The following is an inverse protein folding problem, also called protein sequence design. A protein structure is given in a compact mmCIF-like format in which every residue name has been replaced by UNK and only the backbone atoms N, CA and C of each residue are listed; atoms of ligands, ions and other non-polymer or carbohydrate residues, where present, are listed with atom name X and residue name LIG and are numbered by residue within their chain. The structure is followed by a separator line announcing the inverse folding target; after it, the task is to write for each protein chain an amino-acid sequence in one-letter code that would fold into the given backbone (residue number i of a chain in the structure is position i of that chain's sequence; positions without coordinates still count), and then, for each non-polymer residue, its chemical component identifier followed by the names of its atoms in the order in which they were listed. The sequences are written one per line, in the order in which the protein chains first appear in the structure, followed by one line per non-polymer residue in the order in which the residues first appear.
data_IF_142755360934
#
_entry.id   IF_142755360934
#
_cell.length_a   1.000
_cell.length_b   1.000
_cell.length_c   1.000
_cell.angle_alpha   90.00
_cell.angle_beta   90.00
_cell.angle_gamma   90.00
#
_symmetry.space_group_name_H-M   'P 1'
#
loop_
_entity.id
_entity.type
_entity.pdbx_description
1 polymer ?
#
# COMPACT_ATOMS: atom_id res chain seq x y z
N UNK A 1 8.88 7.76 3.02
CA UNK A 1 7.63 7.66 2.30
C UNK A 1 7.01 6.82 2.42
N UNK A 2 5.82 6.21 2.40
CA UNK A 2 4.93 5.08 1.99
C UNK A 2 5.15 4.06 3.23
N UNK A 3 4.94 4.59 4.57
CA UNK A 3 5.01 4.32 5.86
C UNK A 3 3.80 4.75 6.89
N UNK A 4 3.52 4.28 8.00
CA UNK A 4 2.40 4.53 8.86
C UNK A 4 2.44 6.16 9.04
N UNK A 5 3.27 6.78 9.10
CA UNK A 5 3.71 8.19 9.26
C UNK A 5 3.22 9.22 8.75
N UNK A 6 2.57 8.72 6.98
CA UNK A 6 1.81 9.63 6.28
C UNK A 6 0.30 9.90 6.88
N UNK A 7 0.30 8.91 7.61
CA UNK A 7 -1.25 8.96 8.42
C UNK A 7 -1.18 10.42 9.05
N UNK A 8 -0.12 10.85 9.34
CA UNK A 8 -0.11 11.46 10.92
C UNK A 8 -1.09 12.31 11.25
N UNK A 9 -1.40 13.36 10.41
CA UNK A 9 -1.99 14.74 10.55
C UNK A 9 -3.18 13.99 10.03
N UNK A 10 -3.82 13.64 9.08
CA UNK A 10 -5.12 12.62 9.34
C UNK A 10 -5.69 12.25 11.02
N UNK A 11 -4.83 10.97 11.48
CA UNK A 11 -5.14 10.23 12.43
C UNK A 11 -5.37 11.45 13.79
N UNK A 12 -4.49 12.67 14.23
CA UNK A 12 -4.29 13.77 14.84
C UNK A 12 -5.72 14.59 14.57
N UNK A 13 -6.14 14.94 13.20
CA UNK A 13 -7.53 15.45 12.78
C UNK A 13 -8.52 14.73 13.60
N UNK A 14 -8.65 13.22 13.29
CA UNK A 14 -9.83 12.81 13.83
C UNK A 14 -9.74 12.36 15.01
N UNK A 15 -8.42 12.30 15.67
CA UNK A 15 -8.43 12.22 17.24
C UNK A 15 -9.34 12.94 17.74
N UNK A 16 -8.46 14.83 17.28
CA UNK A 16 -9.14 16.00 18.03
C UNK A 16 -10.51 15.85 17.33
N UNK A 17 -10.96 15.46 16.38
CA UNK A 17 -12.99 15.76 16.69
C UNK A 17 -13.39 15.01 17.83
N UNK A 18 -14.36 14.79 18.73
CA UNK A 18 -14.62 14.47 19.76
C UNK A 18 -15.30 13.04 20.11
N UNK A 19 -14.17 12.04 19.34
CA UNK A 19 -14.71 10.66 18.42
C UNK A 19 -13.99 9.93 19.46
N UNK A 20 -14.93 8.58 20.09
CA UNK A 20 -14.34 7.49 20.42
C UNK A 20 -13.32 6.44 19.46
N UNK A 21 -12.92 6.79 18.73
CA UNK A 21 -12.12 6.14 17.36
C UNK A 21 -10.78 5.77 17.85
N UNK A 22 -10.72 4.35 17.73
CA UNK A 22 -9.44 3.68 17.69
C UNK A 22 -8.80 3.80 16.12
N UNK A 23 -8.04 4.81 15.75
CA UNK A 23 -7.36 4.55 14.95
C UNK A 23 -6.08 3.56 14.71
N UNK A 24 -5.46 3.20 13.49
CA UNK A 24 -4.61 2.23 13.32
C UNK A 24 -3.92 2.25 12.34
N UNK A 25 -2.53 3.21 12.38
CA UNK A 25 -1.61 2.67 10.75
C UNK A 25 -0.97 2.34 11.05
N UNK A 26 -0.92 0.82 10.38
CA UNK A 26 0.64 -0.01 10.22
C UNK A 26 1.65 0.16 9.20
N UNK A 27 2.61 -0.51 9.00
CA UNK A 27 3.90 -0.44 7.84
C UNK A 27 3.26 -1.58 7.12
N UNK A 28 3.21 -1.33 6.13
CA UNK A 28 2.91 -3.06 4.98
C UNK A 28 4.49 -3.56 5.28
N UNK A 29 4.54 -5.15 5.04
CA UNK A 29 5.63 -5.71 5.17
C UNK A 29 6.71 -5.04 3.98
N UNK A 30 7.92 -4.97 4.26
CA UNK A 30 8.62 -3.91 3.39
C UNK A 30 8.75 -2.74 3.59
N UNK A 31 8.24 -2.10 4.37
CA UNK A 31 8.08 -0.75 4.47
C UNK A 31 8.22 -0.34 5.51
N UNK A 32 8.78 0.70 6.25
CA UNK A 32 8.86 1.79 7.45
C UNK A 32 9.28 1.13 8.14
N UNK A 33 8.81 0.58 9.22
CA UNK A 33 9.88 -0.17 10.45
C UNK A 33 9.18 -1.89 10.54
N UNK A 34 8.55 -2.45 9.32
CA UNK A 34 7.94 -3.43 9.09
C UNK A 34 9.27 -4.56 8.45
N UNK A 35 9.42 -6.01 8.58
CA UNK A 35 10.29 -6.47 7.48
C UNK A 35 10.03 -6.72 6.56
N UNK A 36 11.51 -6.73 5.48
CA UNK A 36 11.19 -7.12 4.49
C UNK A 36 10.96 -8.75 3.82
N UNK A 37 11.23 -9.26 5.21
CA UNK A 37 10.55 -10.90 4.64
C UNK A 37 11.56 -11.41 3.34
N UNK A 38 11.39 -12.09 2.84
CA UNK A 38 12.06 -12.67 1.37
C UNK A 38 11.89 -11.53 0.08
N UNK A 39 11.13 -10.71 0.15
CA UNK A 39 11.17 -9.88 -0.51
C UNK A 39 9.94 -10.03 -2.08
N UNK A 40 9.38 -11.18 -2.00
CA UNK A 40 8.22 -11.37 -2.83
C UNK A 40 6.71 -11.26 -2.44
N UNK A 41 6.24 -9.63 -2.94
CA UNK A 41 5.27 -9.61 -2.08
C UNK A 41 4.11 -9.57 -3.05
N UNK A 42 2.99 -10.59 -2.85
CA UNK A 42 1.67 -10.12 -3.19
C UNK A 42 0.66 -9.79 -2.88
N UNK A 43 -0.47 -9.23 -3.49
CA UNK A 43 -1.47 -8.33 -2.92
C UNK A 43 -2.04 -9.66 -1.60
N UNK A 44 -2.45 -10.72 -2.10
CA UNK A 44 -2.95 -12.16 -1.22
C UNK A 44 -2.09 -11.95 0.59
N UNK A 45 -0.69 -11.77 0.09
CA UNK A 45 0.30 -11.96 1.39
C UNK A 45 -0.29 -10.09 2.36
N UNK A 46 -0.17 -9.49 2.09
CA UNK A 46 -0.99 -8.21 2.42
C UNK A 46 -2.28 -8.26 3.50
N UNK A 47 -2.67 -9.25 2.42
CA UNK A 47 -4.02 -9.38 2.95
C UNK A 47 -4.28 -9.92 4.57
N UNK A 48 -3.20 -10.85 3.87
CA UNK A 48 -2.70 -11.98 4.88
C UNK A 48 -1.98 -11.53 6.50
N UNK A 49 -1.44 -10.63 6.15
CA UNK A 49 -0.80 -9.51 7.27
C UNK A 49 -1.73 -8.52 7.81
N UNK A 50 -2.90 -8.01 7.08
CA UNK A 50 -3.81 -7.77 7.57
C UNK A 50 -4.80 -8.06 8.96
N UNK A 51 -5.49 -9.47 8.26
CA UNK A 51 -6.31 -10.04 9.21
C UNK A 51 -5.16 -10.76 10.16
N UNK A 52 -3.78 -10.83 10.03
CA UNK A 52 -3.31 -11.44 11.33
C UNK A 52 -3.48 -10.26 12.70
N UNK A 53 -3.18 -8.87 11.53
CA UNK A 53 -2.73 -7.78 12.36
C UNK A 53 -4.37 -7.72 12.97
N UNK A 54 -5.69 -7.55 12.67
CA UNK A 54 -6.58 -7.62 13.15
C UNK A 54 -7.03 -8.60 14.53
N UNK A 55 -6.12 -10.09 14.02
CA UNK A 55 -6.42 -10.85 15.53
C UNK A 55 -5.69 -10.69 16.58
N UNK A 56 -4.39 -10.39 16.13
CA UNK A 56 -3.57 -9.56 17.28
C UNK A 56 -3.76 -9.10 18.11
N UNK A 57 -4.57 -7.50 17.19
CA UNK A 57 -5.01 -6.25 17.88
C UNK A 57 -6.76 -6.93 18.53
N UNK A 58 -7.45 -7.62 18.31
CA UNK A 58 -8.30 -8.39 18.91
C UNK A 58 -9.70 -7.35 18.41
N UNK A 59 -9.56 -7.13 17.40
CA UNK A 59 -10.54 -6.38 16.60
C UNK A 59 -11.45 -7.26 15.56
N UNK A 60 -12.44 -7.37 16.17
CA UNK A 60 -13.40 -8.01 15.43
C UNK A 60 -13.75 -7.40 14.00
N UNK A 61 -13.63 -6.47 13.91
CA UNK A 61 -14.61 -5.58 12.88
C UNK A 61 -13.84 -4.06 12.97
N UNK A 62 -13.34 -3.83 11.80
CA UNK A 62 -13.24 -2.28 11.39
C UNK A 62 -13.88 -1.69 10.11
N UNK A 63 -13.65 -0.72 9.83
CA UNK A 63 -13.42 0.47 8.64
C UNK A 63 -12.06 0.47 8.20
N UNK A 64 -12.08 0.16 6.71
CA UNK A 64 -10.74 -0.19 6.32
C UNK A 64 -10.80 0.90 5.70
N UNK A 65 -9.18 1.73 6.10
CA UNK A 65 -9.15 2.37 4.76
C UNK A 65 -7.53 2.38 3.81
N UNK A 66 -7.82 2.56 2.39
CA UNK A 66 -6.68 2.32 1.47
C UNK A 66 -6.50 3.17 0.48
N UNK A 67 -5.11 3.15 0.44
CA UNK A 67 -4.57 4.89 -0.37
C UNK A 67 -3.46 3.57 -1.54
N UNK A 68 -3.47 4.38 -2.83
CA UNK A 68 -2.63 3.91 -4.00
C UNK A 68 -2.53 2.53 -3.94
N UNK A 69 -1.69 1.61 -3.57
CA UNK A 69 -1.53 0.06 -3.35
C UNK A 69 -2.40 -0.32 -2.03
N UNK A 70 -2.32 0.30 -1.23
CA UNK A 70 -3.47 -0.04 -0.32
C UNK A 70 -5.03 -0.09 -0.53
N UNK A 71 -5.31 0.35 -1.84
CA UNK A 71 -6.90 0.24 -2.55
C UNK A 71 -7.06 -1.05 -2.79
N UNK A 72 -6.14 -1.54 -3.19
CA UNK A 72 -6.23 -3.00 -4.05
C UNK A 72 -5.87 -3.72 -2.82
N UNK A 73 -5.44 -3.74 -1.78
CA UNK A 73 -5.06 -4.39 -0.30
C UNK A 73 -6.44 -4.63 0.37
N UNK A 74 -7.04 -3.07 0.25
CA UNK A 74 -8.45 -3.08 0.69
C UNK A 74 -10.03 -3.32 0.22
N UNK A 75 -9.69 -4.23 -1.01
CA UNK A 75 -10.40 -4.44 -2.21
C UNK A 75 -10.46 -6.24 -1.69
N UNK A 76 -9.38 -6.58 -1.85
CA UNK A 76 -9.28 -7.99 -1.94
C UNK A 76 -9.04 -8.50 -0.31
N UNK A 77 -9.01 -7.82 0.87
CA UNK A 77 -9.27 -8.05 1.94
C UNK A 77 -11.34 -8.15 2.27
N UNK A 78 -11.33 -7.07 2.00
CA UNK A 78 -13.08 -7.14 1.98
C UNK A 78 -13.69 -8.29 0.76
N UNK A 79 -13.11 -8.85 -0.27
CA UNK A 79 -13.63 -9.66 -1.12
C UNK A 79 -13.51 -11.12 -0.36
N UNK A 80 -12.17 -11.22 0.52
CA UNK A 80 -12.40 -12.24 1.22
C UNK A 80 -12.67 -12.53 2.40
N UNK A 81 -12.85 -11.61 3.22
CA UNK A 81 -13.24 -11.74 4.54
C UNK A 81 -14.02 -10.31 4.85
N UNK A 82 -15.45 -10.32 4.06
CA UNK A 82 -16.26 -9.24 3.75
C UNK A 82 -17.08 -8.88 5.64
N UNK A 83 -17.45 -10.16 6.31
CA UNK A 83 -17.77 -9.99 7.75
C UNK A 83 -16.85 -8.99 8.73
N UNK A 84 -15.39 -8.89 8.61
CA UNK A 84 -14.49 -8.64 9.15
C UNK A 84 -14.26 -6.62 8.97
N UNK A 85 -15.13 -6.26 8.24
CA UNK A 85 -15.13 -5.07 7.54
C UNK A 85 -16.41 -4.20 7.48
N UNK A 86 -16.85 -2.94 8.18
CA UNK A 86 -18.41 -2.47 8.40
C UNK A 86 -18.05 -1.48 7.15
N UNK A 87 -16.86 -0.53 6.43
CA UNK A 87 -17.11 -0.19 5.54
C UNK A 87 -15.63 0.46 4.76
N UNK A 88 -15.54 0.75 3.78
CA UNK A 88 -14.38 1.06 3.24
C UNK A 88 -14.55 2.28 2.78
N UNK A 89 -13.23 2.76 2.56
CA UNK A 89 -12.09 4.06 2.53
C UNK A 89 -11.36 3.99 1.04
N UNK A 90 -11.60 4.52 -0.18
CA UNK A 90 -10.67 4.38 -1.15
C UNK A 90 -10.20 5.85 -1.68
N UNK A 91 -8.71 5.83 -1.48
CA UNK A 91 -8.39 7.63 -1.82
C UNK A 91 -7.03 7.02 -2.97
N UNK A 92 -7.34 7.64 -4.16
CA UNK A 92 -6.26 7.91 -5.08
C UNK A 92 -5.79 6.22 -5.31
N UNK A 93 -6.58 5.38 -5.62
CA UNK A 93 -6.38 4.09 -5.99
C UNK A 93 -7.56 3.75 -7.44
N UNK A 94 -6.98 2.24 -7.84
CA UNK A 94 -8.24 1.51 -8.84
C UNK A 94 -9.00 0.69 -8.43
N UNK A 95 -9.76 -0.12 -8.91
CA UNK A 95 -11.01 -0.88 -8.69
C UNK A 95 -10.27 -2.12 -9.62
N UNK A 96 -9.93 -1.78 -10.80
CA UNK A 96 -9.97 -2.73 -12.16
C UNK A 96 -8.06 -3.18 -11.65
N UNK A 97 -7.74 -4.51 -12.26
CA UNK A 97 -6.57 -5.36 -11.32
C UNK A 97 -5.59 -4.70 -12.96
N UNK A 98 -4.50 -5.18 -13.29
CA UNK A 98 -3.35 -4.06 -13.90
C UNK A 98 -3.61 -5.36 -15.03
N UNK A 99 -3.44 -4.74 -16.15
CA UNK A 99 -3.69 -5.09 -18.06
C UNK A 99 -2.46 -6.43 -17.57
N UNK A 100 -2.26 -7.15 -18.84
CA UNK A 100 -1.49 -8.23 -18.78
C UNK A 100 -0.27 -7.34 -19.37
N UNK A 101 -0.18 -6.43 -20.24
CA UNK A 101 1.06 -5.43 -20.58
C UNK A 101 1.43 -5.23 -18.83
N UNK A 102 0.76 -4.58 -18.73
CA UNK A 102 1.38 -4.07 -17.14
C UNK A 102 1.75 -4.88 -16.23
N UNK A 103 1.45 -6.01 -16.56
CA UNK A 103 1.83 -6.83 -15.37
C UNK A 103 2.98 -7.39 -16.36
N UNK A 104 3.42 -7.43 -17.32
CA UNK A 104 4.52 -8.03 -17.73
C UNK A 104 5.68 -7.03 -17.67
N UNK A 105 5.54 -5.76 -17.92
CA UNK A 105 6.37 -4.38 -17.60
C UNK A 105 6.95 -4.37 -16.23
N UNK A 106 6.06 -4.62 -15.31
CA UNK A 106 5.95 -5.02 -13.51
C UNK A 106 7.12 -5.73 -13.40
N UNK A 107 6.88 -7.27 -14.43
CA UNK A 107 7.98 -8.74 -14.25
C UNK A 107 9.11 -8.08 -14.23
N UNK A 108 9.49 -7.64 -15.98
CA UNK A 108 10.63 -7.01 -16.68
C UNK A 108 11.60 -5.61 -15.54
N UNK A 109 10.79 -4.90 -14.73
CA UNK A 109 11.18 -4.20 -14.21
C UNK A 109 11.93 -4.80 -12.63
N UNK A 110 11.05 -5.50 -12.05
CA UNK A 110 11.90 -6.54 -11.13
C UNK A 110 13.17 -7.40 -11.47
N UNK A 111 13.32 -7.87 -13.12
CA UNK A 111 14.31 -8.23 -13.79
C UNK A 111 15.44 -7.68 -13.69
N UNK A 112 15.29 -6.01 -13.98
CA UNK A 112 16.21 -5.83 -14.55
C UNK A 112 16.69 -4.88 -13.38
N UNK A 113 15.99 -4.36 -12.17
CA UNK A 113 16.63 -4.20 -10.22
C UNK A 113 17.05 -5.48 -10.18
N UNK A 114 16.92 -6.52 -10.36
CA UNK A 114 18.14 -7.67 -9.87
C UNK A 114 19.55 -7.91 -10.34
N UNK A 115 19.25 -7.54 -11.87
CA UNK A 115 20.46 -7.50 -12.99
C UNK A 115 21.33 -6.17 -12.77
N UNK A 116 20.52 -4.76 -12.38
CA UNK A 116 21.00 -4.07 -12.85
C UNK A 116 21.47 -2.88 -11.69
N UNK A 117 20.44 -3.20 -10.72
CA UNK A 117 20.27 -2.31 -9.82
C UNK A 117 20.04 -1.41 -9.59
N UNK A 118 19.11 -0.54 -8.39
CA UNK A 118 18.03 0.20 -8.40
C UNK A 118 17.77 1.67 -9.10
N UNK A 119 19.28 1.72 -9.15
CA UNK A 119 19.97 3.34 -9.82
C UNK A 119 19.43 3.51 -10.93
N UNK A 120 19.47 2.22 -11.48
CA UNK A 120 19.28 2.28 -13.30
C UNK A 120 17.74 2.34 -13.63
N UNK A 121 17.23 1.78 -12.66
CA UNK A 121 15.41 1.55 -12.87
C UNK A 121 14.89 3.37 -12.68
N UNK A 122 15.80 3.93 -11.48
CA UNK A 122 15.27 5.14 -10.99
C UNK A 122 15.30 5.95 -12.06
N UNK A 123 16.57 6.05 -12.67
CA UNK A 123 16.48 7.21 -13.90
C UNK A 123 15.84 6.61 -14.73
N UNK A 124 15.17 5.55 -15.42
CA UNK A 124 14.16 5.44 -16.40
C UNK A 124 12.75 5.77 -15.87
N UNK A 125 12.95 5.63 -14.07
CA UNK A 125 11.21 5.68 -13.91
C UNK A 125 11.29 7.21 -13.75
N UNK A 126 12.36 8.21 -13.24
CA UNK A 126 12.23 9.40 -13.14
C UNK A 126 11.91 10.34 -14.62
N UNK A 127 12.43 10.18 -15.12
CA UNK A 127 12.13 10.82 -16.80
C UNK A 127 10.84 10.62 -17.43
N UNK A 128 9.95 9.33 -17.34
CA UNK A 128 8.38 9.14 -17.21
C UNK A 128 7.90 9.39 -16.66
N UNK A 129 8.09 9.70 -15.45
CA UNK A 129 7.03 10.56 -14.22
C UNK A 129 6.99 12.27 -13.96
N UNK A 130 8.30 12.71 -14.68
CA UNK A 130 9.03 14.06 -14.87
C UNK A 130 8.80 14.37 -15.92
N UNK A 131 8.33 15.98 -16.42
CA UNK A 131 8.43 16.83 -17.61
C UNK A 131 9.67 16.93 -17.60
N UNK A 132 10.67 16.94 -19.03
CA UNK A 132 11.70 17.44 -19.66
C UNK A 132 12.30 18.35 -18.96
N UNK A 133 11.06 19.19 -18.53
CA UNK A 133 11.73 20.76 -18.13
C UNK A 133 12.05 20.56 -16.78
N UNK A 134 11.70 19.61 -15.86
CA UNK A 134 12.22 19.42 -14.80
C UNK A 134 13.68 18.85 -14.61
N UNK A 135 14.30 18.41 -15.11
CA UNK A 135 15.75 18.10 -15.54
C UNK A 135 16.66 19.37 -15.95
N UNK A 136 15.97 20.52 -16.80
CA UNK A 136 16.97 21.40 -17.05
C UNK A 136 16.74 22.86 -15.89
N UNK A 137 15.92 22.84 -15.34
CA UNK A 137 15.84 23.81 -14.04
C UNK A 137 16.95 23.83 -13.05
#
# INVERSE_FOLDING_TARGET
PFSSEMWKEQIKTLQDSKNTLRIIAYDLRGHGRSDVGDGQYAIELFVDDLIALLDHLKIDKAILCGFSMGGYIALRAIERNPDRFSALILCDTMSAADSNEAKIRRANAIKQIKKEGVERYAEGFLKAVFATETFNA
#
